data_IF_198515281078
#
_entry.id   IF_198515281078
#
_cell.length_a   1.000
_cell.length_b   1.000
_cell.length_c   1.000
_cell.angle_alpha   90.00
_cell.angle_beta   90.00
_cell.angle_gamma   90.00
#
_symmetry.space_group_name_H-M   'P 1'
#
loop_
_entity.id
_entity.type
_entity.pdbx_description
1 polymer ?
#
# COMPACT_ATOMS: atom_id res chain seq x y z
N UNK A 1 -1.39 0.18 -19.57
CA UNK A 1 -1.72 -0.76 -18.77
C UNK A 1 -2.93 0.32 -18.91
N UNK A 2 -4.10 -0.48 -19.82
CA UNK A 2 -5.52 0.49 -19.19
C UNK A 2 -5.60 0.32 -17.51
N UNK A 3 -5.79 1.61 -17.17
CA UNK A 3 -6.02 2.16 -15.62
C UNK A 3 -6.94 0.86 -14.87
N UNK A 4 -7.92 0.77 -15.77
CA UNK A 4 -9.55 -0.08 -15.72
C UNK A 4 -9.09 -1.41 -14.79
N UNK A 5 -7.91 -1.58 -14.50
CA UNK A 5 -8.26 -3.33 -13.93
C UNK A 5 -6.56 -3.51 -13.20
N UNK A 6 -6.31 -2.11 -12.04
CA UNK A 6 -5.40 -2.57 -10.93
C UNK A 6 -5.94 -3.47 -9.91
N UNK A 7 -5.58 -4.77 -9.53
CA UNK A 7 -6.48 -5.12 -8.47
C UNK A 7 -5.68 -5.09 -7.77
N UNK A 8 -6.68 -3.73 -6.55
CA UNK A 8 -6.60 -3.48 -5.23
C UNK A 8 -7.05 -2.52 -4.80
N UNK A 9 -6.68 -1.53 -3.33
CA UNK A 9 -7.84 -0.65 -3.18
C UNK A 9 -6.82 0.36 -2.54
N UNK A 10 -7.09 1.93 -2.41
CA UNK A 10 -5.79 2.69 -1.64
C UNK A 10 -6.28 2.52 -0.47
N UNK A 11 -5.41 2.65 0.41
CA UNK A 11 -5.36 3.18 1.91
C UNK A 11 -5.09 4.44 1.98
N UNK A 12 -5.23 5.33 2.94
CA UNK A 12 -4.90 6.18 3.34
C UNK A 12 -4.10 6.30 4.91
N UNK A 13 -2.62 6.93 4.55
CA UNK A 13 -1.91 6.51 5.39
C UNK A 13 -1.50 7.49 6.34
N UNK A 14 -1.29 8.00 8.03
CA UNK A 14 -1.22 9.22 8.34
C UNK A 14 -0.07 8.78 9.43
N UNK A 15 1.00 9.86 8.90
CA UNK A 15 2.53 9.81 9.97
C UNK A 15 1.88 9.90 11.05
N UNK A 16 2.72 8.90 12.18
CA UNK A 16 2.47 9.61 13.46
C UNK A 16 3.70 10.62 14.04
N UNK A 17 4.65 10.76 13.07
CA UNK A 17 5.63 11.62 13.73
C UNK A 17 5.20 13.03 13.09
N UNK A 18 4.71 13.38 11.79
CA UNK A 18 4.78 14.35 10.54
C UNK A 18 3.33 14.42 10.92
N UNK A 19 2.53 13.69 10.85
CA UNK A 19 0.55 14.05 10.94
C UNK A 19 0.40 14.00 9.53
N UNK A 20 1.42 13.82 8.56
CA UNK A 20 1.47 13.94 7.01
C UNK A 20 0.19 13.23 6.60
N UNK A 21 -0.51 12.81 5.42
CA UNK A 21 -1.34 12.26 5.17
C UNK A 21 -1.05 11.37 3.64
N UNK A 22 -0.48 10.45 3.40
CA UNK A 22 -0.07 9.94 2.06
C UNK A 22 -0.98 8.68 1.61
N UNK A 23 -1.48 8.68 0.25
CA UNK A 23 -1.62 7.19 -0.32
C UNK A 23 -0.91 6.00 -0.13
N UNK A 24 -1.58 5.04 -0.37
CA UNK A 24 -0.79 3.80 -0.75
C UNK A 24 -1.54 2.62 -1.00
N UNK A 25 -1.20 2.10 -1.94
CA UNK A 25 -2.06 0.96 -3.10
C UNK A 25 -1.68 -0.43 -2.35
N UNK A 26 -2.44 -0.95 -2.02
CA UNK A 26 -2.49 -2.53 -1.89
C UNK A 26 -3.17 -3.24 -2.51
N UNK A 27 -2.71 -4.45 -3.05
CA UNK A 27 -2.92 -5.48 -4.28
C UNK A 27 -3.51 -6.33 -3.57
N UNK A 28 -4.48 -6.62 -4.35
CA UNK A 28 -5.41 -7.47 -4.03
C UNK A 28 -6.27 -8.44 -4.88
N UNK A 29 -6.12 -9.51 -5.28
CA UNK A 29 -6.70 -10.20 -6.18
C UNK A 29 -7.34 -11.61 -5.82
N UNK A 30 -7.73 -12.16 -6.54
CA UNK A 30 -8.76 -13.56 -6.53
C UNK A 30 -7.68 -14.88 -6.59
N UNK A 31 -6.48 -14.58 -7.42
CA UNK A 31 -5.36 -15.62 -7.48
C UNK A 31 -3.96 -14.82 -7.34
N UNK A 32 -3.76 -15.21 -6.40
CA UNK A 32 -1.80 -14.80 -6.22
C UNK A 32 -1.05 -14.26 -7.71
N UNK A 33 -1.54 -15.11 -8.43
CA UNK A 33 -0.85 -14.94 -9.83
C UNK A 33 -1.23 -13.32 -10.58
N UNK A 34 -2.08 -13.11 -10.14
CA UNK A 34 -2.55 -11.81 -11.04
C UNK A 34 -2.03 -10.64 -9.76
N UNK A 35 -1.53 -10.54 -9.12
CA UNK A 35 -0.28 -9.65 -8.38
C UNK A 35 0.84 -9.93 -8.30
N UNK A 36 1.13 -11.09 -8.72
CA UNK A 36 2.79 -11.11 -8.68
C UNK A 36 3.74 -10.58 -9.62
N UNK A 37 5.09 -9.93 -8.42
CA UNK A 37 5.83 -9.31 -8.94
C UNK A 37 5.45 -7.72 -9.64
N UNK A 38 4.24 -7.49 -9.04
CA UNK A 38 3.75 -6.12 -8.80
C UNK A 38 4.24 -5.31 -7.64
N UNK A 39 4.83 -3.92 -8.15
CA UNK A 39 5.12 -3.43 -6.72
C UNK A 39 4.54 -1.72 -6.81
N UNK A 40 3.88 -1.00 -5.53
CA UNK A 40 3.70 -0.11 -5.54
C UNK A 40 4.52 0.91 -4.99
N UNK A 41 4.67 2.78 -5.11
CA UNK A 41 5.58 3.36 -4.72
C UNK A 41 4.50 4.55 -4.90
N UNK A 42 5.09 5.37 -3.43
CA UNK A 42 3.59 6.27 -3.10
C UNK A 42 4.89 7.30 -3.38
N UNK A 43 4.45 8.68 -4.18
CA UNK A 43 5.47 9.70 -4.34
C UNK A 43 5.16 10.63 -2.93
N UNK A 44 6.24 10.91 -2.33
CA UNK A 44 6.40 11.70 -1.05
C UNK A 44 6.02 13.11 -1.60
N UNK A 45 5.51 13.55 -2.71
CA UNK A 45 5.67 14.92 -2.84
C UNK A 45 4.00 15.50 -3.35
N UNK A 46 3.87 14.38 -4.35
CA UNK A 46 1.85 14.41 -5.04
C UNK A 46 1.51 13.60 -4.70
N UNK A 47 0.00 13.85 -4.82
CA UNK A 47 -1.04 12.76 -4.58
C UNK A 47 -0.80 11.81 -5.61
N UNK A 48 0.12 10.95 -5.27
CA UNK A 48 0.53 10.23 -6.47
C UNK A 48 0.78 8.58 -6.33
N UNK A 49 0.95 7.58 -6.86
CA UNK A 49 1.15 5.84 -6.83
C UNK A 49 1.46 5.56 -8.36
N UNK A 50 3.12 5.26 -7.86
CA UNK A 50 3.11 4.68 -9.55
C UNK A 50 3.26 3.20 -8.81
N UNK A 51 2.58 2.11 -10.45
CA UNK A 51 2.82 0.60 -10.37
C UNK A 51 4.00 0.32 -11.25
N UNK A 52 5.02 -0.80 -10.95
CA UNK A 52 5.66 -1.05 -11.92
C UNK A 52 5.82 -2.96 -11.43
N UNK A 53 6.39 -3.70 -12.32
CA UNK A 53 6.42 -4.72 -11.91
C UNK A 53 8.27 -5.08 -11.89
N UNK A 54 8.37 -6.01 -10.68
CA UNK A 54 9.60 -6.17 -10.90
C UNK A 54 10.41 -7.38 -11.61
N UNK A 55 11.52 -6.86 -12.49
CA UNK A 55 12.35 -7.82 -13.24
C UNK A 55 12.73 -9.32 -12.41
N UNK A 56 13.51 -9.90 -12.91
CA UNK A 56 13.75 -11.51 -12.08
C UNK A 56 15.01 -11.32 -11.14
N UNK A 57 15.62 -10.14 -11.50
CA UNK A 57 16.68 -10.21 -10.44
C UNK A 57 16.22 -9.49 -9.59
N UNK A 58 15.48 -8.69 -9.43
CA UNK A 58 14.78 -7.71 -8.34
C UNK A 58 13.70 -8.41 -7.85
N UNK A 59 12.96 -9.45 -8.39
CA UNK A 59 12.37 -10.67 -7.76
C UNK A 59 12.72 -11.72 -7.02
N UNK A 60 14.23 -11.99 -7.15
CA UNK A 60 15.03 -13.07 -6.41
C UNK A 60 15.70 -11.97 -5.35
N UNK A 61 15.97 -10.90 -5.08
CA UNK A 61 16.26 -9.64 -4.18
C UNK A 61 15.26 -9.73 -2.96
N UNK A 62 15.62 -9.93 -2.00
CA UNK A 62 15.04 -9.29 -0.86
C UNK A 62 15.42 -8.04 -0.36
N UNK A 63 16.33 -6.98 -1.29
CA UNK A 63 16.45 -5.88 -1.10
C UNK A 63 15.19 -4.89 -1.60
N UNK A 64 14.30 -4.73 -0.59
CA UNK A 64 13.37 -3.78 -1.81
C UNK A 64 14.16 -2.32 -1.96
N UNK A 65 15.16 -2.14 -2.55
CA UNK A 65 16.14 -0.60 -2.68
C UNK A 65 16.28 -0.92 -4.09
N UNK A 66 16.60 -1.70 -4.67
CA UNK A 66 17.36 -1.90 -6.16
C UNK A 66 15.95 -1.32 -7.25
N UNK A 67 14.59 -1.93 -7.08
CA UNK A 67 13.21 -2.10 -8.04
C UNK A 67 13.06 -0.48 -7.50
N UNK A 68 13.34 0.37 -6.41
CA UNK A 68 12.82 1.47 -6.24
C UNK A 68 13.91 2.60 -6.58
N UNK A 69 15.25 2.25 -6.41
CA UNK A 69 16.22 3.11 -7.40
C UNK A 69 15.78 2.88 -9.03
N UNK A 70 15.85 1.56 -9.59
CA UNK A 70 15.72 1.82 -11.14
C UNK A 70 14.41 2.70 -11.08
N UNK A 71 13.27 2.44 -10.75
CA UNK A 71 12.06 3.12 -11.25
C UNK A 71 12.19 4.70 -10.90
N UNK A 72 12.89 5.51 -9.79
CA UNK A 72 13.06 6.50 -9.54
C UNK A 72 14.22 7.12 -10.41
N UNK A 73 14.92 6.19 -10.87
CA UNK A 73 15.91 6.49 -12.06
C UNK A 73 15.39 7.07 -13.50
N UNK A 74 14.38 5.75 -13.62
CA UNK A 74 13.94 5.94 -14.89
C UNK A 74 12.72 6.90 -15.09
N UNK A 75 12.15 7.03 -14.34
CA UNK A 75 11.23 8.42 -14.71
C UNK A 75 11.95 9.82 -13.91
N UNK A 76 13.28 9.93 -13.63
CA UNK A 76 14.06 10.98 -13.50
C UNK A 76 13.48 12.05 -11.93
N UNK A 77 13.10 10.69 -11.27
CA UNK A 77 12.45 11.28 -9.80
C UNK A 77 13.07 10.78 -8.90
N UNK A 78 12.87 10.82 -7.31
CA UNK A 78 13.74 10.74 -5.70
C UNK A 78 12.60 10.45 -4.96
N UNK A 79 11.56 11.17 -5.28
CA UNK A 79 10.54 11.44 -4.13
C UNK A 79 9.52 9.90 -3.74
N UNK A 80 9.77 9.03 -5.17
CA UNK A 80 8.86 7.94 -4.96
C UNK A 80 9.14 7.05 -3.85
N UNK A 81 8.65 6.75 -2.97
CA UNK A 81 9.25 5.21 -2.12
C UNK A 81 8.21 4.21 -1.58
N UNK A 82 9.15 3.43 -1.21
CA UNK A 82 8.22 1.77 -1.12
C UNK A 82 7.77 2.22 0.36
N UNK A 83 6.23 1.92 0.72
CA UNK A 83 5.65 1.62 1.86
C UNK A 83 5.70 0.00 2.29
N UNK A 84 6.54 -0.04 3.54
CA UNK A 84 6.39 -1.32 3.60
C UNK A 84 5.21 -1.88 5.16
N UNK A 85 4.59 -2.80 4.74
CA UNK A 85 3.63 -3.10 6.27
C UNK A 85 4.67 -3.61 7.65
N UNK A 86 4.47 -3.08 8.23
CA UNK A 86 5.22 -2.95 9.92
C UNK A 86 4.61 -4.11 10.69
N UNK A 87 3.43 -3.88 10.84
CA UNK A 87 2.59 -4.56 12.14
C UNK A 87 0.83 -4.35 11.85
N UNK A 88 0.34 -5.55 12.41
CA UNK A 88 -1.11 -5.09 12.57
C UNK A 88 -1.48 -5.43 14.19
N UNK A 89 -2.08 -4.52 15.05
CA UNK A 89 -2.84 -4.40 16.34
C UNK A 89 -4.13 -4.97 16.31
N UNK A 90 -4.19 -6.11 17.26
CA UNK A 90 -5.35 -6.48 17.41
C UNK A 90 -6.28 -5.84 18.15
N UNK A 91 -7.39 -4.95 17.80
CA UNK A 91 -8.03 -4.17 18.50
C UNK A 91 -9.69 -4.95 19.34
N UNK A 92 -9.63 -6.58 18.42
CA UNK A 92 -10.77 -7.29 19.29
C UNK A 92 -11.05 -7.61 20.17
N UNK A 93 -11.67 -7.61 20.69
CA UNK A 93 -11.88 -8.14 22.42
C UNK A 93 -11.72 -9.81 22.09
N UNK A 94 -11.43 -10.50 23.15
CA UNK A 94 -11.12 -11.72 23.09
C UNK A 94 -12.47 -12.51 22.96
N UNK A 95 -12.96 -13.66 22.17
CA UNK A 95 -14.07 -14.54 22.24
C UNK A 95 -14.63 -14.91 22.94
N UNK A 96 -15.55 -14.09 23.52
CA UNK A 96 -16.38 -14.82 25.09
C UNK A 96 -16.81 -16.29 24.08
N UNK A 97 -16.83 -16.97 25.53
CA UNK A 97 -17.23 -18.53 25.63
C UNK A 97 -18.47 -18.87 25.23
N UNK A 98 -18.90 -19.33 24.33
CA UNK A 98 -20.49 -19.70 23.95
C UNK A 98 -20.55 -18.27 22.64
N UNK A 99 -20.12 -17.75 22.42
CA UNK A 99 -20.67 -16.53 21.39
C UNK A 99 -20.42 -17.06 20.04
N UNK A 100 -21.63 -16.91 19.12
CA UNK A 100 -21.82 -17.14 17.79
C UNK A 100 -20.91 -16.38 16.94
N UNK A 101 -20.59 -16.72 16.21
CA UNK A 101 -19.43 -16.62 15.12
C UNK A 101 -20.33 -15.04 14.57
N UNK A 102 -21.74 -15.20 14.45
CA UNK A 102 -21.93 -13.76 13.79
C UNK A 102 -22.16 -12.55 14.74
N UNK A 103 -22.15 -12.71 16.14
CA UNK A 103 -21.74 -11.72 17.52
C UNK A 103 -20.63 -11.60 17.45
N UNK A 104 -19.76 -12.12 17.72
CA UNK A 104 -18.49 -11.97 17.59
C UNK A 104 -17.85 -11.16 16.29
N UNK A 105 -18.13 -11.02 14.69
CA UNK A 105 -17.79 -10.34 13.82
C UNK A 105 -18.69 -9.07 14.17
N UNK A 106 -19.87 -8.90 14.76
CA UNK A 106 -20.18 -7.77 14.96
C UNK A 106 -19.67 -6.96 16.23
N UNK A 107 -18.74 -7.11 16.85
CA UNK A 107 -17.97 -6.82 18.28
C UNK A 107 -16.36 -6.27 17.66
N UNK A 108 -15.80 -7.48 16.22
CA UNK A 108 -14.81 -7.32 15.95
C UNK A 108 -14.47 -5.90 15.74
N UNK A 109 -13.56 -5.19 16.06
CA UNK A 109 -12.98 -3.65 15.30
C UNK A 109 -11.84 -4.43 14.52
N UNK A 110 -11.89 -3.72 13.46
CA UNK A 110 -10.75 -3.69 12.45
C UNK A 110 -9.49 -3.69 13.32
N UNK A 111 -8.67 -4.32 12.67
CA UNK A 111 -7.43 -4.46 13.20
C UNK A 111 -6.77 -2.97 12.29
N UNK A 112 -5.85 -2.40 13.57
CA UNK A 112 -5.09 -1.25 13.39
C UNK A 112 -3.61 -1.78 12.60
N UNK A 113 -3.40 -1.22 11.31
CA UNK A 113 -2.22 -1.43 10.48
C UNK A 113 -1.24 -0.57 10.58
N UNK A 114 -0.12 -0.79 10.78
CA UNK A 114 1.09 0.05 10.84
C UNK A 114 1.88 -0.52 9.74
N UNK A 115 2.27 0.86 9.01
CA UNK A 115 3.01 0.41 7.89
C UNK A 115 4.46 2.03 8.10
N UNK A 116 5.31 1.74 7.66
CA UNK A 116 6.56 2.43 7.28
C UNK A 116 6.27 3.87 6.83
N UNK A 117 6.66 5.11 7.80
CA UNK A 117 6.52 6.38 7.04
C UNK A 117 7.15 6.77 6.00
N UNK A 118 6.28 7.69 5.58
CA UNK A 118 7.46 8.25 3.71
C UNK A 118 8.19 9.04 4.13
N UNK A 119 8.66 9.79 5.37
CA UNK A 119 9.91 10.73 5.64
C UNK A 119 10.85 10.29 6.17
N UNK A 120 10.25 9.05 6.96
CA UNK A 120 11.57 8.24 8.03
C UNK A 120 11.32 7.01 7.97
N UNK A 121 12.43 6.14 8.05
CA UNK A 121 12.68 4.75 7.54
C UNK A 121 12.19 4.11 8.60
N UNK A 122 12.94 4.75 9.92
CA UNK A 122 12.52 4.33 11.33
C UNK A 122 10.82 4.66 12.06
N UNK A 123 10.07 5.47 11.27
CA UNK A 123 8.71 6.14 11.42
C UNK A 123 7.83 4.83 11.12
N UNK A 124 6.63 5.16 11.70
CA UNK A 124 5.29 4.65 11.89
C UNK A 124 3.89 5.19 11.14
N UNK A 125 3.59 5.11 10.15
CA UNK A 125 2.34 5.91 9.81
C UNK A 125 1.27 4.29 10.10
N UNK A 126 -0.83 5.47 10.73
CA UNK A 126 -1.40 4.51 10.87
C UNK A 126 -2.54 4.28 9.43
N UNK A 127 -3.24 3.18 9.01
CA UNK A 127 -4.14 3.06 8.18
C UNK A 127 -5.44 4.22 8.71
N UNK A 128 -5.85 5.31 8.12
CA UNK A 128 -7.01 6.03 8.78
C UNK A 128 -8.01 5.74 7.66
N UNK A 129 -7.78 5.56 6.62
CA UNK A 129 -9.42 5.33 5.88
C UNK A 129 -9.07 4.43 4.36
N UNK A 130 -10.08 3.91 4.07
CA UNK A 130 -9.78 3.03 2.29
C UNK A 130 -10.53 3.46 1.54
N UNK A 131 -10.07 3.56 0.37
CA UNK A 131 -10.91 3.93 -0.69
C UNK A 131 -10.59 3.15 -2.09
N UNK A 132 -11.56 3.04 -3.00
CA UNK A 132 -11.81 2.21 -4.46
C UNK A 132 -10.59 3.15 -5.21
N UNK A 133 -9.82 2.51 -6.10
CA UNK A 133 -9.31 3.02 -6.62
C UNK A 133 -9.73 4.17 -8.25
N UNK A 134 -10.89 3.76 -8.32
CA UNK A 134 -11.94 4.79 -9.28
C UNK A 134 -12.46 6.05 -8.51
N UNK A 135 -12.52 5.89 -6.88
CA UNK A 135 -12.69 7.30 -6.17
C UNK A 135 -11.35 7.71 -5.86
N UNK A 136 -10.47 7.03 -5.46
CA UNK A 136 -9.18 7.94 -5.68
C UNK A 136 -8.57 9.03 -6.79
N UNK A 137 -8.87 8.01 -7.88
CA UNK A 137 -8.80 9.18 -9.35
C UNK A 137 -9.43 10.58 -9.32
N UNK A 138 -10.65 9.82 -9.04
CA UNK A 138 -11.96 10.53 -9.35
C UNK A 138 -11.62 12.43 -7.82
N UNK A 139 -11.05 11.67 -6.87
CA UNK A 139 -10.89 12.68 -6.01
C UNK A 139 -9.23 13.48 -6.55
N UNK A 140 -8.54 13.10 -7.13
CA UNK A 140 -7.58 13.70 -7.75
C UNK A 140 -6.22 13.30 -7.74
N UNK A 141 -6.39 12.10 -7.35
CA UNK A 141 -5.44 11.46 -7.26
C UNK A 141 -4.85 10.44 -8.39
N UNK A 142 -3.58 10.60 -8.42
CA UNK A 142 -2.79 9.93 -10.10
C UNK A 142 -2.32 8.52 -9.50
N UNK A 143 -2.28 7.42 -10.66
CA UNK A 143 -2.01 6.12 -10.75
C UNK A 143 -0.85 5.94 -12.21
N UNK A 144 0.53 5.91 -12.25
CA UNK A 144 0.99 6.01 -13.06
C UNK A 144 1.19 4.70 -13.33
N UNK A 145 1.24 3.94 -14.43
CA UNK A 145 1.80 2.51 -14.92
C UNK A 145 2.91 2.42 -15.53
N UNK A 146 3.49 2.16 -15.05
CA UNK A 146 5.46 1.88 -15.29
C UNK A 146 5.53 0.60 -16.07
N UNK A 147 5.33 0.43 -17.19
CA UNK A 147 5.26 -1.03 -17.90
C UNK A 147 6.68 -0.80 -18.05
N UNK A 148 7.59 -2.37 -18.43
CA UNK A 148 8.43 -2.39 -19.34
C UNK A 148 8.39 -2.76 -20.82
N UNK A 149 9.18 -2.30 -21.62
CA UNK A 149 8.79 -3.21 -22.89
C UNK A 149 10.49 -3.72 -22.51
#
# INVERSE_FOLDING_TARGET
MKTENIPGYIIWLKSLKSNKTFPHLVFSADVDSMTTGMVSLTSNIENEIVISILNSKEYSSDKNVEWVKRINSELNRNDLKYIKWIRSENCSQKKKLFESYRNYWKRVKPYKNYYQDISDSAGESLQIDKESISDFIKNGGNIISHKFY
#
